data_IF_734288468507
#
_entry.id   IF_734288468507
#
_cell.length_a   1.000
_cell.length_b   1.000
_cell.length_c   1.000
_cell.angle_alpha   90.00
_cell.angle_beta   90.00
_cell.angle_gamma   90.00
#
_symmetry.space_group_name_H-M   'P 1'
#
loop_
_entity.id
_entity.type
_entity.pdbx_description
1 polymer ?
#
# COMPACT_ATOMS: atom_id res chain seq x y z
N UNK A 1 6.63 7.68 16.71
CA UNK A 1 5.28 6.66 17.22
C UNK A 1 4.54 7.52 16.39
N UNK A 2 3.85 8.89 16.53
CA UNK A 2 2.69 9.63 16.25
C UNK A 2 3.05 9.69 14.66
N UNK A 3 4.05 9.69 13.92
CA UNK A 3 4.28 9.75 12.26
C UNK A 3 3.56 8.08 11.71
N UNK A 4 3.67 7.02 12.60
CA UNK A 4 3.35 5.34 12.01
C UNK A 4 2.03 5.72 12.14
N UNK A 5 1.36 6.41 13.19
CA UNK A 5 -0.20 5.91 13.55
C UNK A 5 -0.98 7.41 12.04
N UNK A 6 -0.34 8.47 12.10
CA UNK A 6 -1.11 9.29 11.23
C UNK A 6 -0.89 8.31 9.57
N UNK A 7 0.31 8.35 9.24
CA UNK A 7 0.24 7.45 7.61
C UNK A 7 -0.56 6.29 7.74
N UNK A 8 -0.64 5.46 8.96
CA UNK A 8 -1.91 4.16 9.41
C UNK A 8 -3.24 4.11 8.69
N UNK A 9 -3.71 5.45 9.45
CA UNK A 9 -4.88 5.93 9.51
C UNK A 9 -5.22 6.55 8.25
N UNK A 10 -4.06 7.43 7.66
CA UNK A 10 -4.16 7.86 5.66
C UNK A 10 -4.47 7.11 4.89
N UNK A 11 -4.16 5.75 5.26
CA UNK A 11 -3.57 4.27 4.29
C UNK A 11 -5.18 3.58 4.43
N UNK A 12 -5.36 3.78 5.69
CA UNK A 12 -7.10 2.87 6.18
C UNK A 12 -8.01 3.84 5.05
N UNK A 13 -7.57 5.24 5.65
CA UNK A 13 -8.85 6.02 4.87
C UNK A 13 -9.13 5.85 3.09
N UNK A 14 -7.90 5.55 2.77
CA UNK A 14 -7.86 5.51 1.20
C UNK A 14 -8.51 4.42 1.00
N UNK A 15 -8.22 3.12 1.60
CA UNK A 15 -8.86 1.88 1.02
C UNK A 15 -10.38 2.00 1.60
N UNK A 16 -10.66 2.81 2.57
CA UNK A 16 -12.35 2.85 2.67
C UNK A 16 -13.28 4.07 2.51
N UNK A 17 -14.05 4.15 1.58
CA UNK A 17 -14.36 5.16 0.61
C UNK A 17 -15.78 5.58 1.88
N UNK A 18 -15.33 5.76 3.09
CA UNK A 18 -16.14 6.74 4.10
C UNK A 18 -16.49 8.16 3.53
N UNK A 19 -17.75 8.10 3.10
CA UNK A 19 -18.36 8.99 2.65
C UNK A 19 -18.82 9.94 4.19
N UNK A 20 -18.12 10.62 5.18
CA UNK A 20 -18.83 11.41 6.18
C UNK A 20 -19.87 12.65 5.09
N UNK A 21 -20.51 11.92 5.11
CA UNK A 21 -22.23 13.17 4.51
C UNK A 21 -22.15 13.63 6.48
N UNK A 22 -21.29 14.61 6.05
CA UNK A 22 -22.18 15.61 7.73
C UNK A 22 -23.59 15.26 7.36
N UNK A 23 -24.87 15.48 8.67
CA UNK A 23 -26.14 15.81 8.07
C UNK A 23 -25.96 17.07 7.71
N UNK A 24 -26.46 17.18 6.54
CA UNK A 24 -26.37 18.92 5.84
C UNK A 24 -28.63 18.63 6.39
N UNK A 25 -28.15 19.88 7.31
CA UNK A 25 -29.95 19.76 7.32
C UNK A 25 -30.11 20.94 6.10
N UNK A 26 -30.47 20.26 5.09
CA UNK A 26 -31.36 21.36 4.15
C UNK A 26 -32.26 21.27 4.53
N UNK A 27 -32.87 22.57 5.58
CA UNK A 27 -34.28 22.68 5.54
C UNK A 27 -34.97 22.30 4.19
N UNK A 28 -35.91 22.08 4.45
CA UNK A 28 -36.57 21.83 3.27
C UNK A 28 -37.60 23.64 2.71
N UNK A 29 -36.68 24.13 1.83
CA UNK A 29 -37.24 25.40 1.68
C UNK A 29 -39.29 24.68 0.85
N UNK A 30 -40.00 25.03 1.51
CA UNK A 30 -41.44 24.64 1.49
C UNK A 30 -41.74 25.62 0.50
N UNK A 31 -41.26 25.74 -0.39
CA UNK A 31 -41.81 26.78 -1.43
C UNK A 31 -43.46 26.34 -1.48
N UNK A 32 -44.25 26.39 -0.69
CA UNK A 32 -46.03 26.40 -0.64
C UNK A 32 -46.40 26.81 -2.25
N UNK A 33 -46.13 26.48 -2.96
CA UNK A 33 -47.28 26.87 -4.30
C UNK A 33 -48.01 26.22 -3.94
N UNK A 34 -49.61 26.87 -4.00
CA UNK A 34 -50.45 26.34 -3.54
C UNK A 34 -50.83 25.38 -4.92
N UNK A 35 -51.34 24.29 -5.14
CA UNK A 35 -52.05 23.89 -6.44
C UNK A 35 -52.86 24.25 -7.10
N UNK A 36 -53.58 25.46 -6.53
CA UNK A 36 -54.45 26.40 -7.07
C UNK A 36 -53.45 27.84 -8.19
N UNK A 37 -52.42 28.28 -7.56
CA UNK A 37 -51.29 28.80 -8.19
C UNK A 37 -50.93 28.24 -9.42
N UNK A 38 -50.45 26.82 -9.21
CA UNK A 38 -49.54 26.27 -10.54
C UNK A 38 -50.61 25.68 -11.47
N UNK A 39 -51.60 25.82 -11.10
CA UNK A 39 -52.78 25.43 -12.32
C UNK A 39 -53.30 26.84 -13.00
N UNK A 40 -53.30 27.48 -12.56
CA UNK A 40 -53.32 29.00 -13.03
C UNK A 40 -52.22 29.35 -13.96
N UNK A 41 -51.08 29.29 -13.52
CA UNK A 41 -49.79 29.30 -14.54
C UNK A 41 -49.69 28.39 -16.01
N UNK A 42 -50.22 26.89 -15.57
CA UNK A 42 -50.05 26.35 -16.92
C UNK A 42 -51.53 26.54 -17.76
N UNK A 43 -52.40 27.19 -17.31
CA UNK A 43 -53.96 27.71 -18.06
C UNK A 43 -53.84 28.76 -18.70
N UNK A 44 -52.65 29.60 -18.06
CA UNK A 44 -52.73 30.95 -18.65
C UNK A 44 -51.26 30.77 -20.03
N UNK A 45 -51.00 29.67 -19.94
CA UNK A 45 -49.35 29.94 -21.37
C UNK A 45 -49.77 28.31 -22.07
N UNK A 46 -50.94 27.54 -21.82
CA UNK A 46 -50.80 26.40 -22.47
C UNK A 46 -52.29 26.64 -23.14
N UNK A 47 -52.44 27.47 -24.58
CA UNK A 47 -53.92 27.85 -24.88
C UNK A 47 -54.19 26.24 -25.74
N UNK A 48 -54.75 25.20 -25.72
CA UNK A 48 -54.94 23.96 -26.29
C UNK A 48 -55.19 24.32 -27.42
N UNK A 49 -54.57 24.20 -28.17
CA UNK A 49 -55.29 23.55 -29.75
C UNK A 49 -55.37 22.42 -29.82
N UNK A 50 -57.11 22.70 -30.78
CA UNK A 50 -57.95 21.84 -31.08
C UNK A 50 -57.25 20.93 -31.77
N UNK A 51 -57.65 19.85 -31.60
CA UNK A 51 -56.78 18.73 -32.06
C UNK A 51 -57.57 18.27 -33.56
N UNK A 52 -57.46 17.52 -34.78
CA UNK A 52 -58.16 17.45 -35.65
C UNK A 52 -58.80 16.23 -35.87
N UNK A 53 -59.80 16.05 -36.31
CA UNK A 53 -60.28 14.28 -36.23
C UNK A 53 -59.64 13.27 -36.72
N UNK A 54 -60.11 12.03 -35.82
CA UNK A 54 -59.70 10.67 -35.90
C UNK A 54 -60.08 10.10 -37.53
N UNK A 55 -59.04 9.36 -38.37
CA UNK A 55 -59.04 9.08 -39.36
C UNK A 55 -58.74 7.51 -38.31
N UNK A 56 -59.29 6.75 -38.99
CA UNK A 56 -59.38 5.27 -38.65
C UNK A 56 -59.07 4.25 -39.45
N UNK A 57 -57.40 4.29 -39.73
CA UNK A 57 -57.27 3.10 -40.55
C UNK A 57 -56.25 2.13 -40.53
N UNK A 58 -56.84 1.37 -40.46
CA UNK A 58 -56.06 -0.27 -40.28
C UNK A 58 -54.64 -0.28 -40.68
N UNK A 59 -53.57 -0.34 -39.99
CA UNK A 59 -52.50 -0.85 -40.59
C UNK A 59 -51.50 -1.84 -39.70
N UNK A 60 -51.43 -3.16 -39.79
CA UNK A 60 -50.73 -4.17 -39.76
C UNK A 60 -49.62 -3.63 -38.37
N UNK A 61 -49.66 -4.34 -37.40
CA UNK A 61 -48.73 -4.04 -36.51
C UNK A 61 -46.87 -5.30 -37.34
N UNK A 62 -45.91 -3.90 -37.41
CA UNK A 62 -44.75 -5.09 -37.75
C UNK A 62 -43.99 -4.84 -36.70
N UNK A 63 -44.39 -6.28 -35.89
CA UNK A 63 -43.33 -6.48 -35.05
C UNK A 63 -41.68 -5.93 -35.58
N UNK A 64 -41.45 -4.77 -35.32
CA UNK A 64 -39.93 -4.65 -35.58
C UNK A 64 -39.09 -5.26 -34.27
N UNK A 65 -38.20 -6.41 -34.81
CA UNK A 65 -37.70 -6.99 -33.91
C UNK A 65 -36.28 -6.65 -33.33
N UNK A 66 -36.70 -5.91 -32.45
CA UNK A 66 -34.96 -4.74 -31.90
C UNK A 66 -34.08 -5.36 -31.62
N UNK A 67 -33.48 -5.66 -32.90
CA UNK A 67 -31.78 -6.42 -32.43
C UNK A 67 -31.53 -5.90 -31.64
N UNK A 68 -31.04 -6.11 -30.06
CA UNK A 68 -29.95 -5.77 -29.53
C UNK A 68 -28.98 -4.80 -29.82
N UNK A 69 -29.12 -3.83 -30.04
CA UNK A 69 -27.67 -2.83 -30.37
C UNK A 69 -26.86 -2.93 -29.44
N UNK A 70 -26.10 -3.21 -29.17
CA UNK A 70 -24.89 -3.33 -28.61
C UNK A 70 -24.53 -1.66 -27.90
N UNK A 71 -25.60 -1.15 -26.68
CA UNK A 71 -25.31 0.22 -26.65
C UNK A 71 -23.50 0.59 -26.28
N UNK A 72 -23.63 2.06 -26.98
CA UNK A 72 -22.26 2.48 -26.82
C UNK A 72 -21.74 2.53 -25.65
N UNK A 73 -20.32 1.88 -24.85
CA UNK A 73 -20.04 1.89 -23.75
C UNK A 73 -19.89 3.33 -23.47
N UNK A 74 -20.46 3.83 -22.35
CA UNK A 74 -20.66 5.20 -21.58
C UNK A 74 -18.96 5.45 -21.34
N UNK A 75 -18.35 7.16 -21.30
CA UNK A 75 -16.95 7.00 -21.29
C UNK A 75 -16.73 6.83 -19.80
N UNK A 76 -17.43 6.81 -18.43
CA UNK A 76 -17.97 6.20 -17.51
C UNK A 76 -17.22 4.71 -17.38
N UNK A 77 -17.75 4.09 -18.04
CA UNK A 77 -17.86 2.81 -18.35
C UNK A 77 -16.07 2.41 -18.56
N UNK A 78 -15.58 2.95 -19.52
CA UNK A 78 -14.45 3.02 -20.10
C UNK A 78 -13.34 3.18 -19.20
N UNK A 79 -13.77 4.64 -18.45
CA UNK A 79 -12.52 5.12 -17.39
C UNK A 79 -12.62 4.29 -16.05
N UNK A 80 -13.42 3.60 -15.54
CA UNK A 80 -13.17 2.51 -14.71
C UNK A 80 -12.91 0.98 -15.46
N UNK A 81 -13.13 0.59 -16.53
CA UNK A 81 -12.65 -0.21 -17.51
C UNK A 81 -10.82 0.10 -16.93
N UNK A 82 -10.10 1.36 -17.45
CA UNK A 82 -8.92 1.25 -17.12
C UNK A 82 -8.44 1.36 -16.08
N UNK A 83 -9.05 2.16 -15.11
CA UNK A 83 -8.85 2.23 -14.07
C UNK A 83 -8.61 0.37 -12.93
N UNK A 84 -9.64 0.02 -13.31
CA UNK A 84 -9.67 -1.28 -12.90
C UNK A 84 -8.04 -2.60 -13.36
N UNK A 85 -8.34 -2.01 -14.91
CA UNK A 85 -7.09 -2.56 -15.83
C UNK A 85 -5.59 -2.35 -14.84
N UNK A 86 -5.59 -1.06 -14.56
CA UNK A 86 -4.34 -0.55 -13.70
C UNK A 86 -4.21 -1.24 -12.25
N UNK A 87 -5.25 -0.82 -11.83
CA UNK A 87 -5.26 -1.77 -10.22
C UNK A 87 -4.64 -2.95 -10.16
N UNK A 88 -5.71 -4.08 -11.07
CA UNK A 88 -4.86 -5.61 -11.38
C UNK A 88 -3.50 -5.56 -11.97
N UNK A 89 -3.15 -4.95 -12.89
CA UNK A 89 -1.61 -4.68 -13.37
C UNK A 89 -0.70 -4.38 -12.46
N UNK A 90 -1.13 -3.80 -11.63
CA UNK A 90 -0.34 -3.30 -10.29
C UNK A 90 -0.50 -4.40 -9.20
N UNK A 91 -1.24 -5.08 -8.86
CA UNK A 91 -2.00 -6.13 -7.95
C UNK A 91 -1.13 -7.58 -8.50
N UNK A 92 -1.09 -7.72 -9.65
CA UNK A 92 -0.28 -8.89 -10.79
C UNK A 92 1.23 -8.63 -10.31
N UNK A 93 1.78 -7.41 -10.98
CA UNK A 93 2.81 -7.30 -10.87
C UNK A 93 3.60 -7.52 -9.42
N UNK A 94 2.80 -6.96 -8.13
CA UNK A 94 3.23 -7.18 -7.08
C UNK A 94 3.58 -8.24 -6.27
N UNK A 95 1.98 -9.29 -6.79
CA UNK A 95 2.58 -10.86 -6.25
C UNK A 95 2.91 -11.52 -7.04
N UNK A 96 3.66 -11.24 -7.96
CA UNK A 96 4.64 -12.20 -8.94
C UNK A 96 6.22 -11.60 -8.77
N UNK A 97 6.21 -10.21 -8.45
CA UNK A 97 7.54 -9.99 -7.44
C UNK A 97 7.78 -11.18 -5.67
N UNK A 98 6.23 -10.41 -5.60
CA UNK A 98 6.84 -11.31 -4.19
C UNK A 98 6.79 -12.79 -4.39
N UNK A 99 5.92 -13.48 -4.93
CA UNK A 99 6.24 -14.77 -5.47
C UNK A 99 7.44 -15.43 -5.86
N UNK A 100 8.41 -14.57 -7.15
CA UNK A 100 9.70 -14.96 -7.06
C UNK A 100 10.73 -14.20 -6.08
N UNK A 101 10.69 -13.54 -5.44
CA UNK A 101 11.27 -13.46 -4.16
C UNK A 101 11.30 -14.69 -3.22
N UNK A 102 10.12 -14.91 -3.09
CA UNK A 102 9.90 -16.26 -2.19
C UNK A 102 10.73 -17.46 -2.41
N UNK A 103 10.79 -17.52 -3.99
CA UNK A 103 11.10 -18.66 -4.39
C UNK A 103 12.71 -18.88 -5.21
N UNK A 104 13.26 -17.25 -4.77
CA UNK A 104 14.71 -17.11 -5.05
C UNK A 104 14.97 -17.49 -3.09
N UNK A 105 14.43 -17.30 -2.34
CA UNK A 105 14.73 -17.26 -1.12
C UNK A 105 14.54 -18.82 -0.76
N UNK A 106 13.87 -19.50 -1.10
CA UNK A 106 13.65 -21.04 -0.72
C UNK A 106 14.44 -21.73 -1.78
N UNK A 107 15.04 -20.97 -2.87
CA UNK A 107 16.10 -21.95 -3.77
C UNK A 107 17.45 -21.99 -2.74
N UNK A 108 18.39 -20.84 -2.24
CA UNK A 108 19.01 -20.62 -1.56
C UNK A 108 19.12 -20.41 -0.12
N UNK A 109 18.03 -20.99 0.18
CA UNK A 109 18.20 -20.74 1.87
C UNK A 109 18.97 -21.74 2.54
N UNK A 110 19.72 -21.29 3.75
CA UNK A 110 20.64 -22.43 4.56
C UNK A 110 20.25 -22.41 5.81
N UNK A 111 20.57 -23.63 6.53
CA UNK A 111 20.34 -23.70 7.97
C UNK A 111 21.37 -22.75 8.38
N UNK A 112 21.12 -21.64 9.64
CA UNK A 112 22.01 -21.05 9.99
C UNK A 112 22.99 -22.16 11.39
N UNK A 113 24.08 -21.63 11.49
CA UNK A 113 24.95 -22.47 12.42
C UNK A 113 24.16 -22.65 14.03
N UNK A 114 24.30 -23.54 14.64
CA UNK A 114 24.05 -23.55 15.88
C UNK A 114 24.33 -22.45 16.82
N UNK A 115 25.22 -22.10 16.75
CA UNK A 115 25.42 -20.84 17.51
C UNK A 115 24.81 -19.97 17.08
N UNK A 116 24.57 -18.95 16.05
CA UNK A 116 23.41 -18.39 15.50
C UNK A 116 22.20 -18.54 15.94
N UNK A 117 21.63 -19.66 15.43
CA UNK A 117 20.21 -20.21 16.29
C UNK A 117 19.98 -20.49 17.81
N UNK A 118 21.19 -20.79 18.50
CA UNK A 118 20.71 -20.60 20.31
C UNK A 118 21.31 -19.06 20.39
N UNK A 119 21.91 -18.10 20.21
CA UNK A 119 21.79 -16.64 20.49
C UNK A 119 20.65 -16.06 19.64
N UNK A 120 20.10 -16.34 18.85
CA UNK A 120 18.39 -16.17 18.34
C UNK A 120 17.45 -16.07 19.07
N UNK A 121 17.66 -17.99 19.27
CA UNK A 121 16.53 -17.92 20.43
C UNK A 121 16.66 -17.18 21.89
N UNK A 122 17.77 -17.03 22.11
CA UNK A 122 18.04 -16.23 23.53
C UNK A 122 17.43 -14.98 23.53
N UNK A 123 17.75 -14.06 22.18
CA UNK A 123 17.80 -13.03 21.87
C UNK A 123 15.72 -12.56 21.80
N UNK A 124 14.84 -13.57 20.78
CA UNK A 124 13.82 -13.67 20.68
C UNK A 124 12.70 -14.35 21.61
N UNK A 125 13.23 -15.30 22.10
CA UNK A 125 12.39 -15.58 23.65
C UNK A 125 11.37 -16.93 22.98
N UNK A 126 10.32 -17.59 24.11
CA UNK A 126 10.00 -18.48 23.68
C UNK A 126 8.99 -18.54 22.62
N UNK A 127 8.51 -17.30 22.15
CA UNK A 127 7.38 -17.22 20.34
C UNK A 127 8.79 -17.06 19.53
N UNK A 128 8.87 -17.06 18.88
CA UNK A 128 10.35 -16.80 17.75
C UNK A 128 9.71 -16.54 16.15
N UNK A 129 10.37 -15.81 15.25
CA UNK A 129 9.99 -16.30 14.18
C UNK A 129 11.16 -17.57 13.39
N UNK A 130 11.17 -17.95 12.47
CA UNK A 130 12.76 -18.67 12.20
C UNK A 130 13.61 -17.83 11.13
N UNK A 131 14.82 -18.87 11.96
CA UNK A 131 16.47 -17.99 11.48
C UNK A 131 16.44 -18.96 10.24
N UNK A 132 17.19 -18.14 9.22
CA UNK A 132 18.26 -18.35 7.77
C UNK A 132 18.95 -18.12 7.52
N UNK A 133 19.88 -18.42 6.52
CA UNK A 133 20.56 -18.18 6.05
C UNK A 133 20.84 -18.48 4.33
N UNK A 134 20.48 -16.21 3.75
CA UNK A 134 20.12 -16.66 2.50
C UNK A 134 21.57 -15.60 1.38
N UNK A 135 22.64 -16.44 0.79
CA UNK A 135 23.58 -15.51 0.63
C UNK A 135 23.07 -14.74 -0.41
N UNK A 136 22.10 -14.72 -1.32
CA UNK A 136 21.57 -14.24 -2.33
C UNK A 136 21.24 -13.04 -2.13
N UNK A 137 21.14 -12.63 -1.19
CA UNK A 137 20.93 -11.24 0.08
C UNK A 137 21.82 -10.01 0.30
N UNK A 138 21.51 -9.13 0.30
CA UNK A 138 22.35 -7.99 0.47
C UNK A 138 22.31 -7.30 2.02
N UNK A 139 20.76 -7.25 2.56
CA UNK A 139 20.81 -6.77 3.62
C UNK A 139 19.98 -8.14 4.51
N UNK A 140 20.15 -7.75 6.08
CA UNK A 140 19.06 -8.83 6.62
C UNK A 140 18.01 -8.26 6.65
N UNK A 141 16.77 -9.07 6.53
CA UNK A 141 15.39 -8.65 6.44
C UNK A 141 14.64 -10.06 6.74
N UNK A 142 13.29 -9.38 7.73
CA UNK A 142 11.65 -10.59 7.52
C UNK A 142 11.24 -10.81 6.53
N UNK A 143 10.96 -11.65 6.32
CA UNK A 143 10.13 -11.89 5.19
C UNK A 143 8.84 -13.15 5.78
N UNK A 144 7.36 -12.81 5.71
CA UNK A 144 5.97 -13.53 5.66
C UNK A 144 5.20 -12.89 6.51
N UNK A 145 4.25 -13.16 6.35
CA UNK A 145 3.20 -12.64 6.80
C UNK A 145 2.68 -13.24 8.17
N UNK A 146 2.43 -14.23 8.14
CA UNK A 146 1.86 -15.62 9.04
C UNK A 146 3.11 -16.52 9.67
N UNK A 147 4.27 -16.66 8.86
CA UNK A 147 5.36 -17.48 9.41
C UNK A 147 5.94 -16.65 8.82
N UNK A 148 6.66 -15.65 9.56
CA UNK A 148 7.90 -15.08 9.83
C UNK A 148 9.07 -15.62 9.56
N UNK A 149 9.97 -15.58 8.76
CA UNK A 149 11.30 -15.88 8.47
C UNK A 149 12.31 -14.85 8.38
N UNK A 150 13.65 -14.60 9.29
CA UNK A 150 14.55 -13.54 9.41
C UNK A 150 15.36 -14.20 8.42
N UNK A 151 15.92 -13.69 7.68
CA UNK A 151 17.27 -13.84 6.57
C UNK A 151 17.86 -12.98 7.11
N UNK A 152 19.68 -14.06 7.48
CA UNK A 152 20.65 -13.27 7.16
C UNK A 152 21.50 -13.29 6.17
N UNK A 153 22.50 -12.49 5.29
CA UNK A 153 22.85 -12.80 3.85
C UNK A 153 24.02 -13.58 4.18
N UNK A 154 24.65 -13.91 5.10
CA UNK A 154 26.18 -14.19 5.49
C UNK A 154 25.83 -14.38 7.49
N UNK A 155 26.81 -15.50 7.68
CA UNK A 155 27.02 -15.71 9.11
C UNK A 155 28.08 -15.50 9.88
N UNK A 156 29.06 -14.01 8.77
CA UNK A 156 30.12 -13.68 9.08
C UNK A 156 30.16 -12.21 10.09
N UNK A 157 29.13 -11.86 10.86
CA UNK A 157 28.72 -11.00 12.01
C UNK A 157 29.41 -11.28 13.22
N UNK A 158 29.91 -10.40 14.09
CA UNK A 158 29.97 -10.64 15.23
C UNK A 158 28.77 -10.63 16.83
N UNK A 159 29.23 -11.12 18.08
CA UNK A 159 28.05 -11.44 18.56
C UNK A 159 27.21 -10.01 18.61
N UNK A 160 27.76 -8.69 18.72
CA UNK A 160 27.44 -7.51 19.37
C UNK A 160 26.66 -7.02 17.89
N UNK A 161 26.80 -7.13 16.44
CA UNK A 161 26.01 -7.07 15.39
C UNK A 161 25.35 -8.08 15.22
N UNK A 162 25.14 -9.06 15.51
CA UNK A 162 24.42 -10.34 15.27
C UNK A 162 22.96 -9.74 16.89
N UNK A 163 23.43 -9.51 18.19
CA UNK A 163 22.43 -8.28 18.59
C UNK A 163 21.58 -7.68 18.15
N UNK A 164 22.41 -6.66 17.52
CA UNK A 164 21.66 -5.46 16.62
C UNK A 164 20.69 -5.48 15.66
N UNK A 165 21.27 -6.66 14.88
CA UNK A 165 20.44 -6.85 13.87
C UNK A 165 18.88 -7.74 14.32
N UNK A 166 19.22 -8.65 15.20
CA UNK A 166 18.02 -9.72 15.72
C UNK A 166 17.17 -8.64 16.51
N UNK A 167 17.57 -7.51 17.34
CA UNK A 167 16.62 -6.40 17.98
C UNK A 167 15.54 -5.67 16.73
N UNK A 168 16.22 -5.16 15.74
CA UNK A 168 15.97 -4.65 14.51
C UNK A 168 14.83 -5.39 14.14
N UNK A 169 15.02 -6.19 13.18
CA UNK A 169 14.21 -7.46 12.94
C UNK A 169 13.08 -7.81 14.15
N UNK A 170 13.33 -8.49 14.95
CA UNK A 170 12.42 -8.66 16.21
C UNK A 170 11.31 -7.56 16.75
N UNK A 171 12.35 -6.17 16.36
CA UNK A 171 10.92 -5.25 16.85
C UNK A 171 9.65 -5.22 15.91
N UNK A 172 10.05 -5.03 14.23
CA UNK A 172 9.68 -5.68 12.89
C UNK A 172 8.58 -6.68 12.91
N UNK A 173 8.93 -7.45 13.56
CA UNK A 173 7.78 -8.56 13.70
C UNK A 173 7.14 -8.93 14.97
N UNK A 174 7.69 -8.03 16.00
CA UNK A 174 6.68 -8.04 17.04
C UNK A 174 5.43 -7.01 16.54
N UNK A 175 5.67 -5.60 16.42
CA UNK A 175 5.06 -4.60 16.00
C UNK A 175 4.25 -5.05 14.42
N UNK A 176 4.12 -6.27 14.30
CA UNK A 176 3.50 -6.75 12.34
C UNK A 176 4.06 -5.73 11.39
N UNK A 177 5.16 -5.07 11.03
CA UNK A 177 5.43 -3.93 10.03
C UNK A 177 5.30 -4.39 8.93
N UNK A 178 5.56 -5.89 8.82
CA UNK A 178 4.78 -6.57 6.81
C UNK A 178 3.44 -6.19 6.74
N UNK A 179 2.22 -6.45 7.81
CA UNK A 179 1.21 -6.31 7.40
C UNK A 179 0.74 -4.76 7.53
N UNK A 180 1.50 -3.79 7.85
CA UNK A 180 2.05 -2.37 7.25
C UNK A 180 2.30 -1.87 6.31
N UNK A 181 3.40 -2.78 5.49
CA UNK A 181 3.97 -2.51 4.39
C UNK A 181 2.80 -3.06 3.23
N UNK A 182 1.99 -4.34 3.54
CA UNK A 182 1.23 -4.86 2.48
C UNK A 182 0.04 -3.63 2.75
N UNK A 183 -0.52 -3.34 3.45
CA UNK A 183 -1.73 -1.91 3.16
C UNK A 183 -1.03 -0.92 2.77
N UNK A 184 0.33 -0.04 2.58
CA UNK A 184 0.50 1.09 2.00
C UNK A 184 0.88 0.02 0.14
N UNK A 185 1.22 -1.03 0.02
CA UNK A 185 1.64 -1.54 -1.36
C UNK A 185 -0.32 -1.47 -1.51
N UNK A 186 -1.41 -2.12 -0.99
CA UNK A 186 -2.73 -2.05 -1.81
C UNK A 186 -3.13 -0.51 -1.64
N UNK A 187 -2.83 0.40 -1.00
CA UNK A 187 -3.07 1.73 -1.04
C UNK A 187 -2.69 2.10 -2.64
N UNK A 188 -1.82 1.56 -2.73
CA UNK A 188 -0.50 2.02 -4.29
C UNK A 188 -1.34 1.68 -5.11
N UNK A 189 -1.47 -0.04 -5.00
CA UNK A 189 -2.21 -0.30 -6.13
C UNK A 189 -3.39 0.00 -6.78
N UNK A 190 -4.29 0.52 -5.48
CA UNK A 190 -5.39 1.31 -5.85
C UNK A 190 -5.83 2.49 -6.68
N UNK A 191 -4.35 3.18 -6.15
CA UNK A 191 -4.08 4.55 -6.29
C UNK A 191 -3.04 4.29 -7.27
N UNK A 192 -3.07 4.12 -8.16
CA UNK A 192 -1.91 3.95 -8.95
C UNK A 192 -1.41 5.17 -10.05
N UNK A 193 -2.59 5.50 -10.33
CA UNK A 193 -2.52 6.83 -11.02
C UNK A 193 -2.47 8.05 -10.14
N UNK A 194 -2.29 8.20 -8.68
CA UNK A 194 -2.45 9.18 -7.80
C UNK A 194 -0.97 9.21 -7.34
N UNK A 195 0.16 9.96 -8.22
CA UNK A 195 1.41 10.58 -7.35
C UNK A 195 1.34 11.00 -5.93
N UNK A 196 0.90 11.67 -5.42
CA UNK A 196 0.70 11.75 -3.72
C UNK A 196 0.99 10.47 -2.73
N UNK A 197 -0.04 9.41 -3.68
CA UNK A 197 -0.08 8.03 -2.72
C UNK A 197 1.39 7.62 -2.77
N UNK A 198 1.86 8.14 -3.45
CA UNK A 198 2.99 6.94 -4.22
C UNK A 198 4.42 7.65 -2.98
N UNK A 199 4.21 9.02 -3.54
CA UNK A 199 4.96 10.14 -2.13
C UNK A 199 4.85 9.67 -0.62
N UNK A 200 3.34 9.70 -0.45
CA UNK A 200 3.03 9.12 1.12
C UNK A 200 3.26 8.05 1.48
N UNK A 201 3.41 6.83 0.60
CA UNK A 201 3.79 5.32 0.79
C UNK A 201 5.23 5.12 1.14
N UNK A 202 5.98 6.18 0.12
CA UNK A 202 7.37 6.04 0.17
C UNK A 202 8.16 7.10 1.81
N UNK A 203 7.27 7.87 2.17
CA UNK A 203 7.52 8.84 3.12
C UNK A 203 6.91 7.98 4.96
N UNK A 204 5.92 7.09 4.58
CA UNK A 204 5.49 6.40 5.98
C UNK A 204 6.23 4.87 5.98
N UNK A 205 7.00 4.07 4.88
CA UNK A 205 8.17 3.47 5.16
C UNK A 205 9.51 3.77 5.67
N UNK A 206 9.95 5.17 4.83
CA UNK A 206 10.93 5.81 5.93
C UNK A 206 10.68 5.96 7.41
N UNK A 207 9.13 6.53 7.68
CA UNK A 207 9.31 6.66 9.36
C UNK A 207 9.10 5.49 9.74
N UNK A 208 8.62 4.74 9.00
CA UNK A 208 8.52 3.03 10.05
C UNK A 208 9.87 2.36 10.51
N UNK A 209 10.85 2.66 9.49
CA UNK A 209 12.21 2.28 9.15
C UNK A 209 13.24 3.23 10.76
N UNK A 210 12.92 4.61 10.50
CA UNK A 210 13.34 5.70 11.68
C UNK A 210 12.63 5.19 12.69
N UNK A 211 11.43 4.80 12.90
CA UNK A 211 10.56 4.86 14.24
C UNK A 211 10.98 3.07 15.04
N UNK A 212 11.92 1.92 13.79
CA UNK A 212 12.37 0.96 14.05
C UNK A 212 13.76 0.72 14.84
N UNK A 213 14.38 1.97 14.14
CA UNK A 213 16.25 2.67 14.43
C UNK A 213 15.90 2.95 16.04
N UNK A 214 14.95 3.98 16.18
CA UNK A 214 14.97 4.63 17.48
C UNK A 214 14.26 3.41 18.48
N UNK A 215 13.88 2.58 18.14
CA UNK A 215 13.57 1.68 19.11
C UNK A 215 14.69 0.55 19.47
N UNK A 216 15.50 0.41 18.53
CA UNK A 216 16.11 -0.78 18.75
C UNK A 216 17.17 -0.47 19.51
N UNK A 217 17.53 1.63 19.90
CA UNK A 217 18.82 2.05 20.62
C UNK A 217 18.22 2.62 21.84
N UNK A 218 16.86 2.36 21.89
CA UNK A 218 16.14 2.82 23.48
C UNK A 218 16.70 2.05 24.14
N UNK A 219 17.27 3.21 25.30
CA UNK A 219 17.86 2.49 26.83
C UNK A 219 19.41 2.23 26.50
N UNK A 220 19.66 2.23 25.66
CA UNK A 220 21.02 1.85 25.00
C UNK A 220 22.24 3.60 25.17
N UNK A 221 23.63 2.23 25.69
CA UNK A 221 24.53 3.60 26.22
C UNK A 221 25.33 4.39 24.82
N UNK A 222 25.76 5.77 24.56
CA UNK A 222 25.95 6.32 23.82
C UNK A 222 27.37 5.34 23.27
N UNK A 223 27.89 4.34 23.65
CA UNK A 223 28.88 3.31 23.15
C UNK A 223 28.16 2.44 22.12
N UNK A 224 27.04 2.29 22.59
CA UNK A 224 26.07 1.21 21.49
C UNK A 224 25.42 1.57 20.29
N UNK A 225 25.00 3.02 20.90
CA UNK A 225 24.32 3.99 19.36
C UNK A 225 25.31 4.12 17.92
N UNK A 226 26.51 4.23 18.93
CA UNK A 226 27.73 4.51 17.85
C UNK A 226 27.77 3.61 17.24
N UNK A 227 28.27 2.31 18.01
CA UNK A 227 28.12 0.97 16.56
C UNK A 227 26.87 0.43 16.02
N UNK A 228 25.56 0.46 16.54
CA UNK A 228 24.74 0.95 15.68
C UNK A 228 24.30 1.58 14.58
N UNK A 229 24.84 2.78 14.70
CA UNK A 229 25.07 3.78 13.49
C UNK A 229 26.19 3.17 12.51
N UNK A 230 26.98 2.74 12.99
CA UNK A 230 28.03 2.33 12.09
C UNK A 230 27.77 0.76 11.12
N UNK A 231 27.22 0.22 12.17
CA UNK A 231 26.85 -1.42 11.16
C UNK A 231 25.43 -0.68 10.37
N UNK A 232 24.53 -0.05 10.25
CA UNK A 232 23.63 0.49 9.93
C UNK A 232 24.51 1.30 8.26
N UNK A 233 25.52 2.01 8.20
CA UNK A 233 26.40 2.47 7.35
C UNK A 233 27.23 1.34 6.38
N UNK A 234 27.77 0.49 7.23
CA UNK A 234 27.84 -0.98 7.01
C UNK A 234 27.49 -1.54 6.13
N UNK A 235 26.18 -2.18 6.29
CA UNK A 235 25.44 -2.67 5.68
C UNK A 235 24.80 -2.03 4.24
N UNK A 236 24.61 -0.72 4.52
CA UNK A 236 24.14 -0.23 3.25
C UNK A 236 25.35 0.12 2.36
N UNK A 237 26.94 -0.02 2.79
CA UNK A 237 28.01 0.66 1.58
C UNK A 237 27.63 -0.69 0.91
N UNK A 238 27.56 -2.30 1.79
CA UNK A 238 27.92 -3.34 0.77
C UNK A 238 27.05 -3.58 0.18
N UNK A 239 24.89 -2.82 0.38
CA UNK A 239 24.26 -2.70 -0.65
C UNK A 239 24.52 -1.96 -1.65
N UNK A 240 25.54 -0.63 -1.67
CA UNK A 240 25.28 -0.09 -3.07
C UNK A 240 26.87 -0.48 -3.54
N UNK A 241 27.67 -1.36 -3.33
CA UNK A 241 28.44 -2.01 -3.72
C UNK A 241 28.27 -3.11 -4.26
N UNK A 242 27.42 -3.99 -4.21
CA UNK A 242 26.75 -4.63 -4.76
C UNK A 242 25.60 -4.27 -5.68
N UNK A 243 24.85 -3.65 -5.80
CA UNK A 243 24.13 -2.72 -7.14
C UNK A 243 25.15 -1.81 -7.71
N UNK A 244 26.23 -1.41 -7.31
CA UNK A 244 27.08 -0.84 -8.46
C UNK A 244 27.69 -1.60 -9.43
N UNK A 245 27.89 -3.09 -8.69
CA UNK A 245 28.70 -4.13 -9.39
C UNK A 245 27.69 -4.55 -10.58
N UNK A 246 26.35 -4.54 -10.87
CA UNK A 246 25.10 -5.04 -11.42
C UNK A 246 24.52 -3.84 -12.21
N UNK A 247 24.91 -1.99 -11.35
CA UNK A 247 24.13 -0.94 -12.60
C UNK A 247 25.12 0.50 -12.13
N UNK A 248 24.90 1.07 -13.46
CA UNK A 248 25.77 2.30 -13.72
C UNK A 248 25.18 3.31 -12.65
N UNK A 249 23.99 3.46 -12.20
CA UNK A 249 22.58 4.45 -11.24
C UNK A 249 23.14 5.06 -10.15
N UNK A 250 23.78 5.85 -9.65
CA UNK A 250 24.42 6.19 -8.29
C UNK A 250 23.50 6.88 -7.47
N UNK A 251 22.36 7.18 -7.65
CA UNK A 251 22.05 9.29 -7.05
C UNK A 251 21.19 8.64 -5.72
N UNK A 252 20.23 7.41 -5.65
CA UNK A 252 19.24 7.57 -4.47
C UNK A 252 19.15 7.03 -2.96
N UNK A 253 20.57 6.04 -3.47
CA UNK A 253 20.71 5.73 -1.88
C UNK A 253 21.32 6.03 -0.55
N UNK A 254 22.44 7.43 -1.43
CA UNK A 254 23.19 8.38 -0.30
C UNK A 254 22.08 9.04 0.23
N UNK A 255 21.23 9.70 -0.44
CA UNK A 255 20.18 10.21 0.61
C UNK A 255 19.70 9.90 1.44
N UNK A 256 18.93 8.44 0.87
CA UNK A 256 17.91 7.90 2.48
C UNK A 256 18.73 7.66 3.33
N UNK A 257 20.45 7.43 3.26
CA UNK A 257 21.36 7.04 4.02
C UNK A 257 21.69 8.61 5.01
N UNK A 258 22.24 9.17 4.48
CA UNK A 258 22.45 10.81 5.31
C UNK A 258 20.63 10.71 6.14
N UNK A 259 19.58 10.65 5.90
CA UNK A 259 18.79 11.15 6.60
C UNK A 259 18.53 10.81 7.93
N UNK A 260 18.74 9.14 7.63
CA UNK A 260 18.81 8.39 8.59
C UNK A 260 19.53 8.43 9.98
N UNK A 261 20.88 9.22 9.99
CA UNK A 261 22.26 9.07 10.57
C UNK A 261 21.83 10.51 11.22
N UNK A 262 21.07 12.03 10.54
CA UNK A 262 21.11 13.44 11.00
C UNK A 262 19.48 12.90 12.28
N UNK A 263 19.13 12.56 12.40
CA UNK A 263 18.11 12.66 13.47
C UNK A 263 18.61 11.53 14.79
#
# INVERSE_FOLDING_TARGET
RVSYVIWLVLAVRLLIPWNLTLPQETAPIHVAISEEQANEWVQAKFNPVQAPPKAEGTAAAAQKQTQPQAEPLQPLQIGFALWLAGVLFFALRTAVSVFRMKALLRRWEKEPSAEAKAFFAETAGKTQPRLMVCPVLESPMAVGLFRTTVYLPHEHYTAQELEMIFRHELIHWRRKDLWYKLLLLAARSIHWCNPPVWWMAKRAERDLEISCDSMAVQGRDAAYRKAYGLMILQEAERSIEKQAALTTCFTDGKRALQERLVE
#
